data_IF_589272984455
#
_entry.id   IF_589272984455
#
_cell.length_a   1.000
_cell.length_b   1.000
_cell.length_c   1.000
_cell.angle_alpha   90.00
_cell.angle_beta   90.00
_cell.angle_gamma   90.00
#
_symmetry.space_group_name_H-M   'P 1'
#
loop_
_entity.id
_entity.type
_entity.pdbx_description
1 polymer ?
#
# COMPACT_ATOMS: atom_id res chain seq x y z
N UNK A 1 55.98 9.63 22.70
CA UNK A 1 55.01 10.69 22.61
C UNK A 1 53.87 9.37 22.28
N UNK A 2 53.20 8.81 23.30
CA UNK A 2 52.06 7.48 22.68
C UNK A 2 50.64 8.55 22.32
N UNK A 3 51.02 7.58 21.05
CA UNK A 3 49.66 8.21 19.95
C UNK A 3 48.42 7.64 21.01
N UNK A 4 47.94 8.43 21.81
CA UNK A 4 46.40 7.97 21.91
C UNK A 4 45.61 7.63 20.89
N UNK A 5 45.62 6.24 20.86
CA UNK A 5 44.41 5.39 19.95
C UNK A 5 43.66 5.59 20.85
N UNK A 6 42.40 7.02 20.83
CA UNK A 6 41.17 7.21 21.22
C UNK A 6 40.42 5.74 20.38
N UNK A 7 39.82 4.61 20.89
CA UNK A 7 38.77 3.74 20.44
C UNK A 7 37.36 4.33 20.22
N UNK A 8 37.44 4.94 18.88
CA UNK A 8 36.02 4.92 18.94
C UNK A 8 35.15 4.47 18.94
N UNK A 9 34.12 4.55 19.55
CA UNK A 9 32.72 3.48 19.78
C UNK A 9 32.16 3.01 18.78
N UNK A 10 31.51 2.29 18.32
CA UNK A 10 30.53 1.76 17.35
C UNK A 10 29.67 2.86 17.14
N UNK A 11 29.24 3.73 18.21
CA UNK A 11 28.36 4.44 18.22
C UNK A 11 28.73 5.69 17.49
N UNK A 12 29.67 5.80 17.95
CA UNK A 12 30.51 7.49 17.54
C UNK A 12 30.61 7.26 15.71
N UNK A 13 31.34 5.99 15.20
CA UNK A 13 31.49 5.72 14.15
C UNK A 13 30.42 5.88 13.14
N UNK A 14 29.05 5.05 13.65
CA UNK A 14 27.73 4.93 12.94
C UNK A 14 27.18 6.14 12.89
N UNK A 15 27.25 7.44 14.04
CA UNK A 15 27.06 9.13 13.88
C UNK A 15 27.81 9.68 12.91
N UNK A 16 29.27 9.12 12.75
CA UNK A 16 29.77 9.99 11.80
C UNK A 16 29.51 9.81 10.62
N UNK A 17 29.03 8.17 10.67
CA UNK A 17 28.83 7.85 8.75
C UNK A 17 27.66 8.15 8.36
N UNK A 18 26.35 8.45 9.44
CA UNK A 18 25.31 8.81 8.88
C UNK A 18 25.45 10.57 8.94
N UNK A 19 26.47 11.16 9.64
CA UNK A 19 26.32 12.52 9.37
C UNK A 19 27.16 12.79 8.04
N UNK A 20 28.03 12.04 7.54
CA UNK A 20 29.19 12.29 6.32
C UNK A 20 28.30 11.80 5.26
N UNK A 21 27.12 11.13 5.27
CA UNK A 21 26.53 9.99 4.10
C UNK A 21 25.26 9.72 3.90
N UNK A 22 24.71 9.89 5.66
CA UNK A 22 23.40 9.88 5.28
C UNK A 22 22.74 11.38 4.80
N UNK A 23 21.44 11.03 4.73
CA UNK A 23 20.49 11.93 3.80
C UNK A 23 20.19 13.37 5.08
N UNK A 24 20.31 13.96 5.17
CA UNK A 24 20.30 15.19 5.59
C UNK A 24 18.16 14.67 5.92
N UNK A 25 18.04 14.90 7.29
CA UNK A 25 16.70 15.20 7.28
C UNK A 25 15.91 16.58 7.20
N UNK A 26 16.55 17.14 6.50
CA UNK A 26 15.84 18.63 5.15
C UNK A 26 15.50 17.74 3.97
N UNK A 27 16.45 17.01 3.76
CA UNK A 27 15.96 16.56 2.02
C UNK A 27 15.57 15.24 2.53
N UNK A 28 15.35 13.93 3.45
CA UNK A 28 14.24 13.58 3.83
C UNK A 28 12.62 14.12 3.89
N UNK A 29 12.69 15.38 4.29
CA UNK A 29 11.36 15.90 4.62
C UNK A 29 10.73 16.56 3.58
N UNK A 30 11.63 16.99 2.50
CA UNK A 30 11.17 17.66 1.42
C UNK A 30 10.96 16.22 0.16
N UNK A 31 11.88 15.29 0.29
CA UNK A 31 11.09 13.91 -0.12
C UNK A 31 10.19 13.51 -0.01
N UNK A 32 9.76 13.88 1.58
CA UNK A 32 8.45 13.00 1.86
C UNK A 32 6.90 13.91 1.58
N UNK A 33 7.24 15.57 0.81
CA UNK A 33 6.68 16.22 0.68
C UNK A 33 6.38 15.98 -0.58
N UNK A 34 7.24 16.06 -1.06
CA UNK A 34 7.36 15.63 -2.97
C UNK A 34 6.99 14.70 -3.61
N UNK A 35 7.06 13.17 -2.77
CA UNK A 35 6.29 12.11 -2.40
C UNK A 35 4.13 12.23 -2.37
N UNK A 36 4.08 13.18 -1.09
CA UNK A 36 2.57 13.47 -0.66
C UNK A 36 2.20 14.25 -1.65
N UNK A 37 2.72 15.07 -2.45
CA UNK A 37 2.17 16.17 -3.65
C UNK A 37 1.70 15.59 -4.73
N UNK A 38 2.19 14.07 -5.15
CA UNK A 38 2.28 13.08 -6.31
C UNK A 38 1.82 12.13 -5.81
N UNK A 39 1.18 11.81 -4.57
CA UNK A 39 0.14 10.94 -4.23
C UNK A 39 -1.12 10.76 -4.79
N UNK A 40 -1.27 9.61 -5.21
CA UNK A 40 -2.57 9.52 -6.48
C UNK A 40 -2.84 8.03 -6.07
N UNK A 41 -4.22 7.77 -5.81
CA UNK A 41 -4.98 6.72 -5.10
C UNK A 41 -5.42 5.71 -6.80
N UNK A 42 -4.66 4.56 -6.93
CA UNK A 42 -4.64 3.64 -7.80
C UNK A 42 -5.97 2.72 -7.60
N UNK A 43 -6.80 2.44 -8.05
CA UNK A 43 -8.42 1.76 -8.15
C UNK A 43 -7.78 0.16 -8.34
N UNK A 44 -6.58 -0.41 -8.10
CA UNK A 44 -6.15 -1.72 -8.05
C UNK A 44 -6.20 -2.05 -6.92
N UNK A 45 -5.32 -0.64 -5.73
CA UNK A 45 -4.87 -0.72 -4.77
C UNK A 45 -5.82 -0.88 -3.48
N UNK A 46 -5.83 -1.27 -2.07
CA UNK A 46 -6.54 -1.35 -0.89
C UNK A 46 -6.79 0.04 -0.43
N UNK A 47 -7.87 0.32 -0.56
CA UNK A 47 -8.06 2.29 0.14
C UNK A 47 -7.50 2.26 1.60
N UNK A 48 -7.39 1.04 2.33
CA UNK A 48 -6.44 1.53 3.84
C UNK A 48 -5.13 1.31 3.55
N UNK A 49 -4.46 0.74 2.55
CA UNK A 49 -3.28 0.80 2.32
C UNK A 49 -2.31 2.24 1.67
N UNK A 50 -3.84 2.80 0.86
CA UNK A 50 -3.79 4.48 0.51
C UNK A 50 -3.52 5.01 1.42
N UNK A 51 -4.68 5.02 2.76
CA UNK A 51 -4.62 6.19 3.87
C UNK A 51 -3.26 5.61 4.73
N UNK A 52 -2.86 4.76 4.55
CA UNK A 52 -1.71 4.35 5.75
C UNK A 52 -0.41 5.06 5.02
N UNK A 53 -0.38 4.73 3.66
CA UNK A 53 0.86 5.93 2.77
C UNK A 53 0.60 6.96 3.07
N UNK A 54 -0.78 7.75 2.88
CA UNK A 54 -0.67 8.94 3.14
C UNK A 54 -0.12 9.51 4.27
N UNK A 55 -0.87 8.91 5.31
CA UNK A 55 -0.41 9.18 6.98
C UNK A 55 1.23 8.64 7.16
N UNK A 56 0.97 8.28 6.67
CA UNK A 56 3.10 7.83 6.54
C UNK A 56 3.93 9.12 6.35
N UNK A 57 3.51 9.20 5.05
CA UNK A 57 4.35 10.46 4.06
C UNK A 57 3.99 11.46 5.01
N UNK A 58 2.64 12.06 5.42
CA UNK A 58 2.46 13.00 6.30
C UNK A 58 3.65 13.42 7.84
N UNK A 59 3.17 12.29 8.59
CA UNK A 59 4.73 12.32 9.62
C UNK A 59 5.83 12.53 8.99
N UNK A 60 6.17 11.68 7.95
CA UNK A 60 7.86 11.97 7.30
C UNK A 60 8.13 13.25 6.80
N UNK A 61 6.82 14.25 6.67
CA UNK A 61 7.29 15.33 5.94
C UNK A 61 7.08 16.57 6.87
N UNK A 62 6.23 16.83 8.04
CA UNK A 62 6.29 17.23 9.40
C UNK A 62 5.72 18.44 8.86
N UNK A 63 4.05 18.45 8.53
CA UNK A 63 4.18 19.61 7.56
C UNK A 63 3.16 20.05 8.38
N UNK A 64 2.97 20.84 9.39
CA UNK A 64 2.26 21.66 9.90
C UNK A 64 0.81 22.38 9.50
N UNK A 65 0.45 22.60 8.76
CA UNK A 65 -0.22 23.36 7.36
C UNK A 65 -1.51 22.01 7.20
N UNK A 66 -2.52 22.05 7.65
CA UNK A 66 -3.65 21.42 7.80
C UNK A 66 -4.55 21.77 6.81
N UNK A 67 -4.58 22.85 5.90
CA UNK A 67 -4.77 22.94 4.86
C UNK A 67 -4.43 22.57 3.49
N UNK A 68 -3.19 23.00 3.80
CA UNK A 68 -1.93 22.20 2.82
C UNK A 68 -2.11 20.92 2.74
N UNK A 69 -2.31 19.87 4.01
CA UNK A 69 -2.39 18.47 3.90
C UNK A 69 -4.18 18.18 3.34
N UNK A 70 -4.97 18.69 3.36
CA UNK A 70 -5.86 18.08 3.38
C UNK A 70 -6.20 18.64 1.75
N UNK A 71 -6.01 19.56 0.76
CA UNK A 71 -5.31 19.43 -0.61
C UNK A 71 -4.81 18.71 -1.06
N UNK A 72 -3.78 18.31 -0.32
CA UNK A 72 -2.89 16.83 -0.98
C UNK A 72 -3.78 15.94 -1.13
N UNK A 73 -4.42 15.44 0.36
CA UNK A 73 -5.41 14.35 0.02
C UNK A 73 -6.24 14.64 -0.67
N UNK A 74 -7.21 15.74 -0.97
CA UNK A 74 -8.15 15.70 -1.76
C UNK A 74 -7.36 15.35 -3.29
N UNK A 75 -6.61 15.91 -3.44
CA UNK A 75 -6.13 16.25 -5.48
C UNK A 75 -5.51 14.24 -5.01
N UNK A 76 -5.20 13.69 -4.60
CA UNK A 76 -4.75 11.66 -4.88
C UNK A 76 -5.60 11.30 -4.41
N UNK A 77 -7.13 11.61 -4.04
CA UNK A 77 -8.20 10.79 -4.30
C UNK A 77 -8.81 10.84 -6.28
N UNK A 78 -9.79 9.86 -6.53
CA UNK A 78 -10.15 9.69 -8.14
C UNK A 78 -10.99 11.11 -7.83
N UNK A 79 -11.69 11.66 -9.19
CA UNK A 79 -12.50 12.17 -9.26
C UNK A 79 -13.66 12.33 -8.92
N UNK A 80 -14.68 11.36 -8.63
CA UNK A 80 -15.37 10.49 -8.58
C UNK A 80 -16.29 11.00 -6.60
N UNK A 81 -15.01 10.19 -5.88
CA UNK A 81 -14.49 10.46 -4.26
C UNK A 81 -14.01 11.90 -3.95
N UNK A 82 -13.20 12.67 -4.75
CA UNK A 82 -12.98 13.62 -4.40
C UNK A 82 -14.22 14.59 -4.09
N UNK A 83 -14.94 14.58 -5.26
CA UNK A 83 -16.15 15.66 -5.62
C UNK A 83 -17.29 15.16 -4.63
N UNK A 84 -17.63 14.08 -4.28
CA UNK A 84 -18.36 13.44 -3.08
C UNK A 84 -18.24 14.20 -1.60
N UNK A 85 -16.76 14.08 -1.71
CA UNK A 85 -15.83 14.96 0.17
C UNK A 85 -15.81 16.35 -0.09
N UNK A 86 -15.82 16.97 -1.23
CA UNK A 86 -16.08 18.37 -1.46
C UNK A 86 -17.51 19.18 -1.05
N UNK A 87 -18.09 18.24 -1.74
CA UNK A 87 -19.44 18.60 -1.12
C UNK A 87 -19.84 18.45 0.42
N UNK A 88 -19.19 17.50 0.97
CA UNK A 88 -20.08 16.82 2.55
C UNK A 88 -18.91 17.83 3.19
N UNK A 89 -18.33 18.46 2.96
CA UNK A 89 -17.03 19.37 3.52
C UNK A 89 -17.67 20.65 3.19
N UNK A 90 -18.25 21.07 2.57
CA UNK A 90 -19.06 22.60 1.90
C UNK A 90 -20.14 22.24 3.06
N UNK A 91 -21.28 21.02 2.95
CA UNK A 91 -22.40 21.18 3.37
C UNK A 91 -22.12 21.36 5.22
N UNK A 92 -21.14 20.67 5.43
CA UNK A 92 -21.02 20.17 6.98
C UNK A 92 -20.22 21.69 7.67
N UNK A 93 -19.60 22.26 6.89
CA UNK A 93 -18.75 23.79 7.44
C UNK A 93 -19.81 24.73 8.56
N UNK A 94 -20.85 23.95 9.62
CA UNK A 94 -21.12 24.68 10.25
C UNK A 94 -19.61 25.33 11.37
N UNK A 95 -19.39 26.26 11.08
CA UNK A 95 -17.90 26.57 12.26
C UNK A 95 -16.85 25.59 12.70
N UNK A 96 -16.92 24.25 12.52
CA UNK A 96 -15.66 23.39 12.99
C UNK A 96 -15.00 23.29 11.87
N UNK A 97 -13.32 23.76 12.60
CA UNK A 97 -12.03 23.50 12.30
C UNK A 97 -11.65 22.33 11.35
N UNK A 98 -11.38 22.38 9.89
CA UNK A 98 -11.54 21.50 9.23
C UNK A 98 -9.85 20.53 9.20
N UNK A 99 -9.96 19.79 10.25
CA UNK A 99 -8.73 19.26 10.76
C UNK A 99 -8.53 17.85 9.65
N UNK A 100 -7.35 17.33 9.24
CA UNK A 100 -7.08 16.36 8.34
C UNK A 100 -7.91 15.18 8.82
N UNK A 101 -7.80 14.62 9.81
CA UNK A 101 -8.32 13.47 10.43
C UNK A 101 -10.06 13.47 10.28
N UNK A 102 -10.43 14.53 10.70
CA UNK A 102 -12.25 14.85 10.27
C UNK A 102 -12.05 14.35 8.65
N UNK A 103 -11.75 14.98 7.62
CA UNK A 103 -11.51 14.71 6.71
C UNK A 103 -11.19 13.40 5.95
N UNK A 104 -10.09 12.52 6.44
CA UNK A 104 -9.88 10.73 6.67
C UNK A 104 -11.10 10.35 6.49
N UNK A 105 -11.20 10.69 8.21
CA UNK A 105 -12.47 9.98 8.27
C UNK A 105 -14.15 10.05 7.44
N UNK A 106 -14.37 11.48 6.85
CA UNK A 106 -15.25 11.72 6.08
C UNK A 106 -15.34 10.95 4.75
N UNK A 107 -13.70 10.67 4.19
CA UNK A 107 -13.56 10.26 2.62
C UNK A 107 -13.42 8.83 2.95
N UNK A 108 -13.31 7.94 4.08
CA UNK A 108 -13.61 6.45 4.82
C UNK A 108 -14.77 5.87 4.96
N UNK A 109 -15.71 6.89 5.38
CA UNK A 109 -17.08 6.57 5.12
C UNK A 109 -17.69 6.88 3.87
N UNK A 110 -17.91 7.76 3.06
CA UNK A 110 -17.47 7.87 1.67
C UNK A 110 -17.68 6.65 1.09
N UNK A 111 -16.23 6.53 0.95
CA UNK A 111 -15.66 5.31 0.43
C UNK A 111 -16.42 3.83 0.49
N UNK A 112 -16.07 3.51 2.16
CA UNK A 112 -17.21 2.54 2.49
C UNK A 112 -18.84 2.51 1.93
N UNK A 113 -19.44 3.58 2.02
CA UNK A 113 -20.84 3.78 1.26
C UNK A 113 -21.20 3.89 0.09
N UNK A 114 -20.51 3.82 -0.81
CA UNK A 114 -20.64 3.87 -2.62
C UNK A 114 -19.65 3.23 -3.26
N UNK A 115 -18.45 2.99 -2.68
CA UNK A 115 -17.76 2.83 -3.68
C UNK A 115 -16.89 1.55 -3.27
N UNK A 116 -16.98 0.84 -2.09
CA UNK A 116 -16.65 -0.05 -1.89
C UNK A 116 -16.66 -1.42 -2.31
N UNK A 117 -18.11 -1.99 -2.64
CA UNK A 117 -18.54 -3.12 -3.44
C UNK A 117 -17.86 -2.90 -4.95
N UNK A 118 -18.23 -1.70 -5.56
CA UNK A 118 -17.88 -1.61 -6.88
C UNK A 118 -16.35 -2.20 -6.85
N UNK A 119 -15.51 -1.05 -6.33
CA UNK A 119 -13.41 -1.25 -6.49
C UNK A 119 -13.60 -2.49 -6.04
N UNK A 120 -14.00 -3.20 -5.05
CA UNK A 120 -13.30 -4.50 -4.65
C UNK A 120 -13.69 -5.22 -5.98
N UNK A 121 -15.05 -5.50 -6.40
CA UNK A 121 -15.44 -6.72 -7.46
C UNK A 121 -14.24 -5.85 -8.85
N UNK A 122 -14.14 -4.80 -9.09
CA UNK A 122 -13.18 -4.15 -10.04
C UNK A 122 -11.44 -4.91 -9.78
N UNK A 123 -10.93 -4.63 -8.73
CA UNK A 123 -10.28 -5.72 -8.36
C UNK A 123 -10.07 -6.88 -8.37
N UNK A 124 -11.32 -7.89 -7.99
CA UNK A 124 -11.24 -9.20 -8.12
C UNK A 124 -10.82 -10.03 -9.85
N UNK A 125 -11.62 -8.80 -10.92
CA UNK A 125 -11.64 -8.96 -12.18
C UNK A 125 -10.33 -8.66 -12.93
N UNK A 126 -9.90 -7.58 -12.25
CA UNK A 126 -8.59 -7.44 -12.68
C UNK A 126 -7.00 -8.31 -12.57
N UNK A 127 -7.42 -8.85 -11.27
CA UNK A 127 -6.51 -10.37 -11.16
C UNK A 127 -6.87 -11.39 -11.94
N UNK A 128 -6.03 -11.98 -12.33
CA UNK A 128 -6.39 -13.69 -13.66
C UNK A 128 -5.72 -14.24 -13.00
N UNK A 129 -6.80 -14.57 -11.90
CA UNK A 129 -7.10 -16.16 -10.68
C UNK A 129 -6.89 -17.00 -12.42
N UNK A 130 -6.10 -17.45 -12.72
CA UNK A 130 -6.41 -19.07 -13.20
C UNK A 130 -6.66 -19.58 -11.56
N UNK A 131 -7.79 -20.13 -11.45
CA UNK A 131 -8.63 -20.76 -10.36
C UNK A 131 -9.74 -21.63 -11.49
N UNK A 132 -8.84 -22.98 -11.48
CA UNK A 132 -9.04 -24.27 -11.38
C UNK A 132 -10.70 -24.27 -11.05
N UNK A 133 -12.12 -24.50 -12.20
CA UNK A 133 -13.09 -25.40 -11.91
C UNK A 133 -13.25 -25.93 -10.52
N UNK A 134 -13.64 -26.22 -9.43
CA UNK A 134 -13.77 -27.51 -8.59
C UNK A 134 -15.30 -27.89 -9.26
N UNK A 135 -15.44 -28.67 -9.82
CA UNK A 135 -16.83 -28.94 -9.51
C UNK A 135 -17.37 -29.76 -8.35
N UNK A 136 -18.85 -29.62 -8.50
CA UNK A 136 -20.12 -30.20 -7.83
C UNK A 136 -19.68 -31.33 -6.88
N UNK A 137 -19.13 -31.31 -5.72
CA UNK A 137 -19.55 -32.40 -5.53
C UNK A 137 -20.93 -32.96 -4.63
N UNK A 138 -21.79 -34.06 -5.01
CA UNK A 138 -22.92 -34.24 -4.37
C UNK A 138 -23.11 -35.80 -4.78
N UNK A 139 -22.63 -36.40 -2.76
CA UNK A 139 -23.05 -38.16 -3.22
C UNK A 139 -23.91 -38.93 -3.27
N UNK A 140 -23.57 -39.74 -4.20
CA UNK A 140 -24.69 -40.65 -4.23
C UNK A 140 -24.08 -42.15 -5.25
N UNK A 141 -24.08 -43.18 -4.29
CA UNK A 141 -23.67 -44.45 -4.37
C UNK A 141 -23.80 -44.78 -5.82
N UNK A 142 -23.42 -45.69 -6.48
CA UNK A 142 -23.94 -46.56 -7.41
C UNK A 142 -22.42 -47.38 -8.00
N UNK A 143 -22.21 -48.70 -7.52
CA UNK A 143 -21.90 -49.85 -8.27
C UNK A 143 -20.85 -49.35 -9.29
N UNK A 144 -19.97 -50.23 -9.43
CA UNK A 144 -18.94 -50.82 -10.60
C UNK A 144 -19.28 -51.17 -12.05
N UNK A 145 -17.77 -51.06 -12.81
CA UNK A 145 -16.92 -52.29 -13.38
C UNK A 145 -16.07 -50.94 -14.53
N UNK A 146 -14.62 -51.57 -14.64
CA UNK A 146 -13.39 -52.45 -14.85
C UNK A 146 -13.18 -51.61 -16.28
N UNK A 147 -11.86 -51.34 -16.14
CA UNK A 147 -11.21 -51.93 -17.53
C UNK A 147 -9.46 -51.54 -16.76
N UNK A 148 -8.70 -52.10 -16.93
CA UNK A 148 -7.19 -52.28 -16.32
C UNK A 148 -6.64 -52.02 -18.01
N UNK A 149 -5.58 -51.19 -17.59
CA UNK A 149 -3.85 -50.83 -18.29
C UNK A 149 -3.65 -49.82 -17.94
N UNK A 150 -1.95 -48.89 -18.03
CA UNK A 150 -0.46 -50.18 -17.48
C UNK A 150 -0.16 -48.87 -17.60
N UNK A 151 0.88 -49.88 -16.14
CA UNK A 151 1.82 -49.52 -16.05
C UNK A 151 2.98 -48.08 -16.43
N UNK A 152 4.17 -47.51 -15.48
CA UNK A 152 5.53 -47.04 -15.92
C UNK A 152 5.13 -45.45 -15.71
N UNK A 153 5.39 -44.60 -14.97
CA UNK A 153 7.10 -44.72 -14.29
C UNK A 153 7.99 -43.91 -14.31
N UNK A 154 8.07 -42.75 -13.73
CA UNK A 154 9.44 -42.07 -13.50
C UNK A 154 9.42 -40.56 -12.39
N UNK A 155 9.83 -40.66 -11.20
CA UNK A 155 10.35 -39.26 -10.64
C UNK A 155 11.59 -38.74 -11.55
N UNK A 156 12.15 -37.53 -11.17
CA UNK A 156 13.45 -36.86 -11.77
C UNK A 156 13.19 -35.72 -12.44
N UNK A 157 13.58 -34.40 -12.76
CA UNK A 157 14.61 -33.71 -11.86
C UNK A 157 14.30 -32.15 -11.66
N UNK A 158 14.42 -31.68 -10.60
CA UNK A 158 14.30 -30.44 -10.08
C UNK A 158 15.92 -29.96 -11.69
N UNK A 159 15.38 -28.57 -12.22
CA UNK A 159 17.27 -27.85 -12.67
C UNK A 159 16.87 -26.46 -12.29
N UNK A 160 17.61 -26.07 -11.50
CA UNK A 160 18.22 -24.09 -11.08
C UNK A 160 18.90 -23.84 -12.61
N UNK A 161 18.97 -22.96 -13.05
CA UNK A 161 20.05 -22.42 -13.63
C UNK A 161 19.75 -21.26 -13.36
N UNK A 162 20.88 -21.01 -12.98
CA UNK A 162 21.55 -19.63 -12.48
C UNK A 162 22.71 -19.51 -13.86
N UNK A 163 22.66 -19.08 -14.91
CA UNK A 163 23.62 -18.02 -15.59
C UNK A 163 23.79 -16.13 -15.09
N UNK A 164 24.64 -16.17 -14.43
CA UNK A 164 25.64 -14.88 -14.67
C UNK A 164 26.05 -14.84 -16.80
N UNK A 165 26.09 -13.64 -16.95
CA UNK A 165 27.39 -12.91 -17.43
C UNK A 165 27.17 -11.08 -17.48
#
# INVERSE_FOLDING_TARGET
>A
MVAEQGRLTWSEFRTAVINKYGRSSIDMRDAAREQLERLVYQQGEAFNQFVDKFQQLRNQAEIQDEDCIVRYLIKALPEELANYTKYSLNTNSNKEEITVDLVVNKITAIYNALFKDKWEREREKATPVTSSASILNNNSASKCLGYRSSLRGKCIRRRILHKRI
#
